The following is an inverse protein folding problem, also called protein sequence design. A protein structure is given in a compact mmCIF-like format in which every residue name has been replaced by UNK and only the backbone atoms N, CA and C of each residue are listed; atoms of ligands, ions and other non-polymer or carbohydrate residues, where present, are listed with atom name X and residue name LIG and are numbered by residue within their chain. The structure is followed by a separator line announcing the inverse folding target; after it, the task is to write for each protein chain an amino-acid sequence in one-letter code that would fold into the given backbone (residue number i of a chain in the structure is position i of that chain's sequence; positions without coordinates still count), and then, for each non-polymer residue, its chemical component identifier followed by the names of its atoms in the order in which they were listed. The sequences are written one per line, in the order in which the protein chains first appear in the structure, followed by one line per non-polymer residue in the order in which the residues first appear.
data_IF_797931574835
#
_entry.id   IF_797931574835
#
_cell.length_a   1.000
_cell.length_b   1.000
_cell.length_c   1.000
_cell.angle_alpha   90.00
_cell.angle_beta   90.00
_cell.angle_gamma   90.00
#
_symmetry.space_group_name_H-M   'P 1'
#
loop_
_entity.id
_entity.type
_entity.pdbx_description
1 polymer ?
#
# COMPACT_ATOMS: atom_id res chain seq x y z
N UNK A 1 -46.95 -6.32 -1.40
CA UNK A 1 -47.44 -5.10 -1.57
C UNK A 1 -48.31 -4.78 -2.42
N UNK A 2 -49.09 -3.92 -1.62
CA UNK A 2 -50.49 -3.15 -2.54
C UNK A 2 -49.81 -2.35 -3.39
N UNK A 3 -50.96 -1.82 -4.16
CA UNK A 3 -50.50 -1.39 -5.48
C UNK A 3 -49.90 0.34 -5.34
N UNK A 4 -50.81 0.76 -4.06
CA UNK A 4 -49.77 2.03 -3.54
C UNK A 4 -48.71 2.42 -3.11
N UNK A 5 -48.26 1.43 -2.58
CA UNK A 5 -47.11 1.02 -1.47
C UNK A 5 -46.03 0.65 -2.98
N UNK A 6 -46.74 -0.03 -3.93
CA UNK A 6 -45.17 0.16 -5.16
C UNK A 6 -45.47 1.29 -5.80
N UNK A 7 -46.45 2.08 -6.07
CA UNK A 7 -46.18 3.18 -6.74
C UNK A 7 -45.22 4.19 -6.19
N UNK A 8 -45.77 4.20 -4.40
CA UNK A 8 -45.02 5.27 -3.40
C UNK A 8 -43.29 4.54 -3.71
N UNK A 9 -42.84 3.21 -3.24
CA UNK A 9 -41.67 2.95 -4.00
C UNK A 9 -40.72 3.45 -5.39
N UNK A 10 -42.10 3.09 -5.92
CA UNK A 10 -41.08 3.81 -7.49
C UNK A 10 -40.82 5.10 -7.67
N UNK A 11 -41.74 6.68 -7.07
CA UNK A 11 -41.59 7.11 -6.67
C UNK A 11 -40.39 8.29 -6.10
N UNK A 12 -40.17 7.49 -4.90
CA UNK A 12 -39.08 7.01 -4.07
C UNK A 12 -37.82 6.97 -4.60
N UNK A 13 -37.80 5.98 -5.22
CA UNK A 13 -36.49 5.87 -6.41
C UNK A 13 -36.39 6.82 -7.48
N UNK A 14 -37.28 7.39 -8.04
CA UNK A 14 -36.82 8.15 -8.73
C UNK A 14 -36.71 9.41 -8.43
N UNK A 15 -36.59 10.31 -6.40
CA UNK A 15 -36.71 11.08 -6.46
C UNK A 15 -34.49 10.50 -5.35
N UNK A 16 -34.84 9.67 -5.42
CA UNK A 16 -32.86 9.37 -5.00
C UNK A 16 -32.22 9.46 -6.18
N UNK A 17 -32.61 8.59 -7.05
CA UNK A 17 -31.66 8.82 -8.47
C UNK A 17 -31.69 10.35 -9.03
N UNK A 18 -32.37 11.28 -8.78
CA UNK A 18 -32.47 12.54 -9.47
C UNK A 18 -31.19 13.15 -8.20
N UNK A 19 -31.47 13.26 -6.97
CA UNK A 19 -30.89 13.48 -6.54
C UNK A 19 -28.72 12.81 -6.31
N UNK A 20 -28.92 12.04 -6.51
CA UNK A 20 -27.77 11.12 -7.34
C UNK A 20 -27.03 11.54 -8.04
N UNK A 21 -27.87 12.26 -9.47
CA UNK A 21 -27.63 12.98 -10.55
C UNK A 21 -26.51 14.16 -10.21
N UNK A 22 -27.77 14.88 -9.08
CA UNK A 22 -27.20 16.33 -8.95
C UNK A 22 -26.06 16.35 -8.32
N UNK A 23 -26.22 15.38 -7.42
CA UNK A 23 -24.71 15.26 -6.64
C UNK A 23 -23.35 15.31 -7.64
N UNK A 24 -23.70 14.04 -8.43
CA UNK A 24 -22.33 13.65 -9.04
C UNK A 24 -22.13 14.71 -10.20
N UNK A 25 -23.31 15.28 -10.44
CA UNK A 25 -22.82 16.61 -11.69
C UNK A 25 -21.97 17.88 -10.58
N UNK A 26 -22.35 18.18 -9.53
CA UNK A 26 -21.79 18.80 -8.87
C UNK A 26 -19.89 18.10 -8.57
N UNK A 27 -19.90 16.87 -8.36
CA UNK A 27 -19.02 16.33 -7.86
C UNK A 27 -17.98 15.97 -9.77
N UNK A 28 -18.69 15.98 -10.52
CA UNK A 28 -17.55 16.27 -11.90
C UNK A 28 -17.23 17.71 -11.95
N UNK A 29 -17.82 18.46 -11.65
CA UNK A 29 -17.34 20.21 -11.83
C UNK A 29 -16.67 20.26 -10.89
N UNK A 30 -16.36 19.69 -9.33
CA UNK A 30 -15.46 20.15 -8.73
C UNK A 30 -14.21 19.02 -9.38
N UNK A 31 -14.20 18.12 -10.04
CA UNK A 31 -12.78 17.85 -10.56
C UNK A 31 -12.56 16.16 -9.74
N UNK A 32 -13.77 16.23 -8.72
CA UNK A 32 -13.04 14.96 -7.59
C UNK A 32 -13.73 13.37 -8.07
N UNK A 33 -14.58 13.40 -9.19
CA UNK A 33 -15.43 12.22 -9.52
C UNK A 33 -15.49 11.97 -11.45
N UNK A 34 -15.71 11.06 -11.59
CA UNK A 34 -15.79 10.66 -13.20
C UNK A 34 -17.05 9.38 -13.45
N UNK A 35 -17.23 10.07 -14.37
CA UNK A 35 -18.60 8.90 -14.82
C UNK A 35 -17.89 7.51 -14.88
N UNK A 36 -18.82 6.78 -13.96
CA UNK A 36 -18.31 5.54 -14.11
C UNK A 36 -19.06 4.34 -15.11
N UNK A 37 -18.02 3.37 -15.42
CA UNK A 37 -18.47 2.51 -16.28
C UNK A 37 -19.01 1.46 -15.91
N UNK A 38 -20.26 1.47 -15.07
CA UNK A 38 -21.25 0.54 -14.61
C UNK A 38 -22.73 0.71 -14.45
N UNK A 39 -23.35 -0.62 -14.69
CA UNK A 39 -24.95 -0.34 -14.73
C UNK A 39 -25.33 -0.04 -13.34
N UNK A 40 -25.08 -0.19 -12.21
CA UNK A 40 -25.30 -0.22 -10.67
C UNK A 40 -24.59 1.29 -10.39
N UNK A 41 -23.02 1.95 -10.70
CA UNK A 41 -23.07 3.13 -9.81
C UNK A 41 -22.84 4.39 -11.27
N UNK A 42 -23.37 5.39 -11.35
CA UNK A 42 -23.36 6.21 -11.98
C UNK A 42 -21.67 7.14 -11.99
N UNK A 43 -20.94 7.40 -11.03
CA UNK A 43 -20.31 8.35 -10.57
C UNK A 43 -19.06 7.57 -9.86
N UNK A 44 -17.97 7.69 -10.28
CA UNK A 44 -16.81 6.78 -9.55
C UNK A 44 -15.74 7.95 -9.11
N UNK A 45 -15.65 8.09 -7.41
CA UNK A 45 -14.70 8.84 -7.62
C UNK A 45 -13.09 8.96 -7.14
N UNK A 46 -12.66 9.62 -6.39
CA UNK A 46 -10.88 9.10 -6.43
C UNK A 46 -10.71 8.52 -5.14
N UNK A 47 -12.20 9.02 -3.79
CA UNK A 47 -12.55 8.30 -2.85
C UNK A 47 -14.13 8.23 -2.61
N UNK A 48 -14.18 6.96 -2.11
CA UNK A 48 -15.57 6.22 -2.16
C UNK A 48 -16.35 7.24 -1.37
N UNK A 49 -17.87 6.92 -1.07
CA UNK A 49 -18.57 7.33 -0.28
C UNK A 49 -18.23 7.57 1.38
N UNK A 50 -17.98 6.13 1.67
CA UNK A 50 -17.78 5.36 3.10
C UNK A 50 -16.20 6.28 4.02
N UNK A 51 -15.65 6.10 2.85
CA UNK A 51 -13.98 7.40 3.22
C UNK A 51 -14.25 8.40 3.66
N UNK A 52 -14.98 9.14 2.18
CA UNK A 52 -15.49 10.64 2.55
C UNK A 52 -15.91 10.49 4.01
N UNK A 53 -17.11 9.67 4.06
CA UNK A 53 -18.03 9.93 4.92
C UNK A 53 -16.93 9.67 6.65
N UNK A 54 -16.04 8.62 6.18
CA UNK A 54 -15.26 8.53 7.50
C UNK A 54 -14.57 9.97 8.00
N UNK A 55 -14.17 10.20 6.58
CA UNK A 55 -12.98 11.32 6.94
C UNK A 55 -14.16 13.03 7.37
N UNK A 56 -15.04 13.31 6.48
CA UNK A 56 -16.06 13.99 7.11
C UNK A 56 -15.91 14.13 8.46
N UNK A 57 -16.58 12.64 9.05
CA UNK A 57 -17.04 12.69 10.64
C UNK A 57 -15.31 12.49 11.28
N UNK A 58 -14.55 12.41 10.76
CA UNK A 58 -13.15 12.14 11.97
C UNK A 58 -13.38 14.17 12.00
N UNK A 59 -13.16 14.31 10.78
CA UNK A 59 -12.41 16.34 11.47
C UNK A 59 -13.68 16.87 11.45
N UNK A 60 -15.02 16.49 11.71
CA UNK A 60 -15.83 17.25 12.76
C UNK A 60 -16.32 16.44 13.86
N UNK A 61 -15.48 15.52 14.08
CA UNK A 61 -15.68 14.93 15.65
C UNK A 61 -13.96 16.03 16.65
N UNK A 62 -14.18 16.47 17.85
CA UNK A 62 -13.72 16.99 19.24
C UNK A 62 -11.94 16.46 18.74
N UNK A 63 -12.20 14.83 19.03
CA UNK A 63 -10.27 14.58 18.70
C UNK A 63 -9.49 14.89 17.28
N UNK A 64 -10.90 14.70 16.45
CA UNK A 64 -10.15 15.30 15.28
C UNK A 64 -9.66 16.86 14.84
N UNK A 65 -10.36 17.91 15.36
CA UNK A 65 -10.33 18.91 15.33
C UNK A 65 -8.75 19.26 16.48
N UNK A 66 -8.50 18.49 17.36
CA UNK A 66 -7.74 18.63 18.44
C UNK A 66 -6.33 18.05 17.93
N UNK A 67 -6.55 16.96 17.40
CA UNK A 67 -5.16 16.12 16.34
C UNK A 67 -4.85 17.58 15.14
N UNK A 68 -5.57 17.53 14.61
CA UNK A 68 -5.28 19.01 13.99
C UNK A 68 -4.74 20.15 14.22
N UNK A 69 -5.31 20.46 15.58
CA UNK A 69 -4.61 21.71 16.35
C UNK A 69 -3.01 21.47 16.37
N UNK A 70 -2.98 20.01 17.04
CA UNK A 70 -1.71 19.59 18.03
C UNK A 70 -0.98 19.78 16.17
N UNK A 71 -1.10 19.27 15.10
CA UNK A 71 -0.56 18.91 14.03
C UNK A 71 -0.14 20.62 13.51
N UNK A 72 -0.72 21.11 13.41
CA UNK A 72 -0.15 22.72 12.88
C UNK A 72 0.52 22.95 14.39
N UNK A 73 0.14 23.18 14.85
CA UNK A 73 1.18 23.69 16.65
C UNK A 73 2.88 22.29 16.73
N UNK A 74 2.26 21.64 16.05
CA UNK A 74 4.02 21.01 15.43
C UNK A 74 4.71 21.56 14.12
N UNK A 75 3.78 21.84 13.56
CA UNK A 75 4.68 22.61 12.13
C UNK A 75 4.39 21.75 10.86
N UNK A 76 3.66 20.31 11.11
CA UNK A 76 3.29 19.15 10.60
C UNK A 76 2.31 19.55 9.16
N UNK A 77 2.67 20.23 7.91
CA UNK A 77 2.29 20.22 6.85
C UNK A 77 2.56 18.96 5.72
N UNK A 78 1.63 18.00 5.58
CA UNK A 78 1.82 17.08 4.83
C UNK A 78 1.04 17.31 3.53
N UNK A 79 2.08 18.24 2.46
CA UNK A 79 1.52 18.48 1.11
C UNK A 79 1.12 17.55 0.57
N UNK A 80 0.28 17.20 -0.42
CA UNK A 80 -0.55 16.26 -1.18
C UNK A 80 0.16 16.44 -2.58
N UNK A 81 1.48 16.03 -2.70
CA UNK A 81 1.67 15.99 -4.71
C UNK A 81 1.74 14.81 -5.28
N UNK A 82 1.79 14.93 -6.62
CA UNK A 82 2.16 13.33 -6.87
C UNK A 82 3.33 12.39 -6.48
N UNK A 83 2.76 11.89 -5.68
CA UNK A 83 4.14 10.54 -5.12
C UNK A 83 4.58 9.74 -6.48
N UNK A 84 4.22 9.83 -7.82
CA UNK A 84 4.97 9.15 -8.86
C UNK A 84 6.20 10.45 -9.38
N UNK A 85 5.69 12.02 -9.49
CA UNK A 85 6.50 12.88 -9.82
C UNK A 85 7.68 13.24 -8.50
N UNK A 86 7.48 13.20 -6.83
CA UNK A 86 8.27 13.06 -6.19
C UNK A 86 9.57 11.86 -5.93
N UNK A 87 9.01 10.81 -7.10
CA UNK A 87 9.79 9.65 -6.70
C UNK A 87 10.73 9.86 -7.72
N UNK A 88 10.44 10.95 -8.86
CA UNK A 88 11.25 10.93 -10.33
C UNK A 88 12.09 12.14 -10.34
N UNK A 89 11.64 12.60 -8.90
CA UNK A 89 12.55 14.26 -8.59
C UNK A 89 13.18 14.05 -7.36
N UNK A 90 13.10 13.06 -6.43
CA UNK A 90 13.94 12.39 -5.21
C UNK A 90 15.26 12.03 -5.35
N UNK A 91 15.04 11.17 -6.42
CA UNK A 91 16.39 10.27 -7.30
C UNK A 91 17.46 11.06 -7.89
N UNK A 92 17.78 12.39 -8.06
CA UNK A 92 18.62 13.09 -8.68
C UNK A 92 19.28 13.37 -7.65
N UNK A 93 19.21 14.07 -6.49
CA UNK A 93 19.78 15.10 -6.16
C UNK A 93 20.92 14.47 -4.30
N UNK A 94 20.56 12.87 -4.35
CA UNK A 94 21.24 12.85 -3.26
C UNK A 94 22.16 11.56 -3.29
N UNK A 95 22.45 11.09 -4.26
CA UNK A 95 23.54 10.33 -5.05
C UNK A 95 24.87 10.58 -5.37
N UNK A 96 25.03 11.35 -5.04
CA UNK A 96 26.64 11.78 -5.08
C UNK A 96 28.11 11.71 -3.99
N UNK A 97 27.68 11.04 -3.00
CA UNK A 97 28.49 10.62 -2.06
C UNK A 97 28.17 9.52 -1.58
N UNK A 98 29.00 8.02 -1.67
CA UNK A 98 29.17 7.42 -0.62
C UNK A 98 29.17 5.53 -1.28
N UNK A 99 30.23 5.55 -1.19
CA UNK A 99 31.04 4.34 -0.96
C UNK A 99 30.79 2.69 -1.96
N UNK A 100 31.90 2.70 -2.55
CA UNK A 100 31.75 1.69 -3.28
C UNK A 100 31.78 0.06 -3.21
N UNK A 101 31.06 -0.47 -2.04
CA UNK A 101 31.26 -1.72 -1.22
C UNK A 101 30.12 -1.75 -1.39
N UNK A 102 28.74 -1.17 -1.88
CA UNK A 102 27.26 -1.45 -1.63
C UNK A 102 26.89 -1.78 -3.06
N UNK A 103 27.44 -1.97 -3.93
CA UNK A 103 27.27 -2.26 -5.52
C UNK A 103 27.02 -3.44 -5.86
N UNK A 104 27.56 -4.68 -4.57
CA UNK A 104 27.47 -6.19 -5.59
C UNK A 104 25.89 -6.57 -4.84
N UNK A 105 25.22 -6.21 -3.77
CA UNK A 105 23.73 -6.35 -3.61
C UNK A 105 22.90 -5.66 -4.22
N UNK A 106 23.16 -4.23 -5.16
CA UNK A 106 22.13 -3.66 -6.34
C UNK A 106 21.29 -4.29 -7.06
N UNK A 107 22.59 -5.10 -7.80
CA UNK A 107 22.01 -5.73 -9.27
C UNK A 107 21.04 -6.90 -8.82
N UNK A 108 21.23 -7.84 -7.77
CA UNK A 108 20.69 -8.70 -7.20
C UNK A 108 19.00 -8.33 -7.34
N UNK A 109 18.55 -6.82 -6.93
CA UNK A 109 17.20 -6.63 -6.49
C UNK A 109 16.96 -6.06 -7.40
N UNK A 110 17.56 -5.18 -8.41
CA UNK A 110 17.21 -4.68 -9.47
C UNK A 110 16.01 -5.06 -10.45
N UNK A 111 14.86 -4.58 -10.87
CA UNK A 111 14.19 -5.14 -11.49
C UNK A 111 13.09 -6.42 -11.26
N UNK A 112 13.73 -6.95 -10.12
CA UNK A 112 13.24 -8.37 -9.79
C UNK A 112 11.61 -8.25 -8.88
N UNK A 113 10.66 -9.25 -8.63
CA UNK A 113 9.42 -8.81 -7.70
C UNK A 113 10.21 -9.96 -6.38
N UNK A 114 9.57 -9.80 -5.18
CA UNK A 114 10.08 -10.14 -3.69
C UNK A 114 8.57 -10.31 -3.16
N UNK A 115 8.45 -11.68 -2.72
CA UNK A 115 6.87 -11.84 -1.68
C UNK A 115 7.45 -11.77 -0.36
N UNK A 116 7.27 -11.41 0.82
CA UNK A 116 7.88 -11.72 2.18
C UNK A 116 7.04 -12.16 2.84
N UNK A 117 7.29 -13.48 3.62
CA UNK A 117 6.29 -14.50 4.07
C UNK A 117 7.37 -14.87 5.69
N UNK A 118 6.79 -14.60 6.74
CA UNK A 118 7.31 -14.95 8.33
C UNK A 118 7.70 -13.93 8.56
N UNK A 119 8.01 -13.81 10.26
CA UNK A 119 8.86 -12.73 11.01
C UNK A 119 10.49 -12.97 10.45
N UNK A 120 10.86 -11.75 10.79
CA UNK A 120 12.66 -12.34 10.77
C UNK A 120 13.07 -11.03 12.23
N UNK A 121 14.34 -11.63 12.12
CA UNK A 121 15.18 -11.69 13.62
C UNK A 121 15.38 -10.20 13.48
N UNK A 122 16.08 -10.11 14.85
CA UNK A 122 17.00 -8.81 15.45
C UNK A 122 15.76 -7.26 15.00
N UNK A 123 14.48 -7.46 15.25
CA UNK A 123 13.82 -6.01 15.52
C UNK A 123 13.80 -5.81 13.77
N UNK A 124 14.03 -6.68 12.80
CA UNK A 124 13.90 -6.40 11.39
C UNK A 124 12.28 -6.55 11.33
N UNK A 125 11.88 -5.17 10.94
CA UNK A 125 10.46 -5.54 10.48
C UNK A 125 10.09 -6.09 8.89
N UNK A 126 9.10 -6.35 8.71
CA UNK A 126 8.49 -6.49 7.24
C UNK A 126 8.88 -5.24 6.51
N UNK A 127 8.41 -4.38 6.95
CA UNK A 127 8.46 -2.78 6.61
C UNK A 127 9.70 -2.96 6.20
N UNK A 128 10.99 -2.86 7.34
CA UNK A 128 12.05 -2.49 7.17
C UNK A 128 12.55 -3.43 5.95
N UNK A 129 12.20 -4.48 6.01
CA UNK A 129 12.68 -5.57 5.09
C UNK A 129 12.11 -5.11 3.08
N UNK A 130 11.62 -4.59 3.34
CA UNK A 130 10.36 -4.01 2.23
C UNK A 130 11.10 -2.83 1.85
N UNK A 131 11.15 -1.95 2.41
CA UNK A 131 11.97 -0.63 1.68
C UNK A 131 13.33 -1.24 1.65
N UNK A 132 14.47 -2.15 2.27
CA UNK A 132 15.74 -1.98 1.97
C UNK A 132 15.79 -2.64 0.45
N UNK A 133 14.79 -3.64 0.16
CA UNK A 133 14.50 -4.47 -1.04
C UNK A 133 14.04 -3.32 -2.51
N UNK A 134 13.23 -2.48 -1.44
CA UNK A 134 13.29 -1.30 -2.72
C UNK A 134 14.41 -0.36 -2.92
N UNK A 135 14.94 -0.06 -2.18
CA UNK A 135 16.29 1.02 -1.87
C UNK A 135 17.07 0.26 -2.88
N UNK A 136 17.66 -1.12 -3.15
CA UNK A 136 17.93 -1.73 -3.26
C UNK A 136 17.55 -2.10 -4.95
N UNK A 137 16.57 -1.21 -5.53
CA UNK A 137 15.71 -1.39 -6.88
C UNK A 137 14.91 -2.94 -7.26
N UNK A 138 14.35 -3.57 -6.03
CA UNK A 138 13.33 -4.31 -6.01
C UNK A 138 12.15 -4.21 -6.16
N UNK A 139 10.74 -4.58 -6.21
CA UNK A 139 9.60 -4.62 -6.09
C UNK A 139 9.59 -5.75 -5.26
N UNK A 140 8.19 -5.38 -4.40
CA UNK A 140 7.62 -6.10 -3.13
C UNK A 140 5.97 -6.00 -3.32
N UNK A 141 5.86 -7.21 -3.40
CA UNK A 141 4.02 -7.67 -3.23
C UNK A 141 3.52 -8.57 -2.39
N UNK A 142 2.50 -8.60 -2.30
CA UNK A 142 1.94 -9.26 -0.85
C UNK A 142 1.44 -10.76 -1.45
N UNK A 143 1.24 -11.30 -2.02
CA UNK A 143 1.00 -12.51 -2.73
C UNK A 143 1.97 -13.03 -3.93
N UNK A 144 1.93 -14.35 -3.51
CA UNK A 144 2.83 -15.15 -4.67
C UNK A 144 2.18 -15.26 -5.87
N UNK A 145 2.38 -14.83 -6.95
CA UNK A 145 1.94 -14.88 -8.60
C UNK A 145 2.81 -15.40 -9.47
N UNK A 146 2.53 -15.82 -10.86
CA UNK A 146 3.47 -15.93 -12.07
C UNK A 146 4.86 -14.77 -12.22
N UNK A 147 4.20 -13.70 -11.92
CA UNK A 147 5.49 -12.48 -12.00
C UNK A 147 6.47 -12.58 -10.87
N UNK A 148 6.61 -13.51 -9.69
CA UNK A 148 7.10 -13.68 -8.66
C UNK A 148 8.45 -14.02 -8.61
N UNK A 149 9.50 -13.29 -8.57
CA UNK A 149 11.21 -13.60 -8.62
C UNK A 149 11.53 -14.43 -7.38
N UNK A 150 11.17 -14.41 -6.34
CA UNK A 150 11.62 -14.74 -4.86
C UNK A 150 10.40 -15.05 -4.21
N UNK A 151 10.83 -15.69 -3.60
CA UNK A 151 10.05 -15.84 -2.03
C UNK A 151 10.93 -15.68 -0.97
N UNK A 152 10.76 -14.55 0.21
CA UNK A 152 11.79 -14.09 1.40
C UNK A 152 10.86 -14.88 2.31
N UNK A 153 11.96 -15.96 3.07
CA UNK A 153 11.55 -16.47 3.87
C UNK A 153 11.96 -16.27 5.38
N UNK A 154 11.22 -15.83 6.08
CA UNK A 154 11.55 -15.61 7.44
C UNK A 154 11.24 -16.60 8.23
N UNK A 155 10.87 -16.39 10.18
CA UNK A 155 10.95 -17.17 10.72
C UNK A 155 9.13 -17.40 10.67
N UNK A 156 8.74 -18.57 11.08
CA UNK A 156 7.38 -19.24 11.06
C UNK A 156 6.68 -18.83 9.45
N UNK A 157 7.12 -18.91 8.14
CA UNK A 157 6.87 -18.81 7.00
C UNK A 157 4.97 -19.19 6.56
N UNK A 158 3.81 -18.40 6.89
CA UNK A 158 2.73 -18.68 6.49
C UNK A 158 2.61 -19.81 5.18
N UNK A 159 1.97 -20.82 5.44
CA UNK A 159 1.63 -22.15 4.95
C UNK A 159 1.39 -21.50 3.71
N UNK A 160 0.12 -20.89 3.49
CA UNK A 160 -0.13 -20.67 2.00
C UNK A 160 0.42 -19.75 1.07
N UNK A 161 1.39 -19.09 1.42
CA UNK A 161 2.56 -18.45 0.46
C UNK A 161 3.54 -19.74 -0.01
N UNK A 162 3.78 -20.56 1.29
CA UNK A 162 4.93 -21.54 0.79
C UNK A 162 4.24 -22.53 0.09
N UNK A 163 3.14 -23.17 0.07
CA UNK A 163 2.72 -24.02 -0.67
C UNK A 163 2.43 -23.37 -1.80
N UNK A 164 1.75 -22.17 -2.39
CA UNK A 164 1.84 -21.64 -3.46
C UNK A 164 2.96 -21.14 -4.04
N UNK A 165 4.14 -20.97 -3.92
CA UNK A 165 5.19 -20.88 -4.07
C UNK A 165 5.95 -21.74 -4.36
N UNK A 166 5.86 -23.57 -3.91
CA UNK A 166 6.06 -24.74 -4.03
C UNK A 166 5.00 -25.19 -5.07
N UNK A 167 4.09 -24.57 -5.71
CA UNK A 167 3.13 -25.17 -6.62
C UNK A 167 3.75 -24.11 -7.88
N UNK A 168 4.23 -22.76 -7.77
CA UNK A 168 4.36 -22.09 -8.92
C UNK A 168 6.20 -21.90 -9.35
N UNK A 169 7.11 -23.17 -8.75
CA UNK A 169 8.33 -23.24 -8.85
C UNK A 169 8.81 -21.93 -8.51
N UNK A 170 8.29 -21.21 -7.66
CA UNK A 170 8.90 -19.68 -7.04
C UNK A 170 10.49 -20.12 -6.58
N UNK A 171 11.90 -19.95 -6.97
CA UNK A 171 13.05 -19.84 -5.67
C UNK A 171 12.66 -19.13 -4.50
N UNK A 172 13.15 -19.54 -3.38
CA UNK A 172 13.01 -19.50 -1.99
C UNK A 172 14.29 -18.67 -1.42
N UNK A 173 14.04 -17.47 -0.45
CA UNK A 173 15.56 -16.50 -0.84
C UNK A 173 15.44 -16.52 0.81
N UNK A 174 16.16 -17.23 1.90
CA UNK A 174 16.46 -17.78 3.29
C UNK A 174 16.39 -15.76 3.85
N UNK A 175 16.56 -15.79 4.72
CA UNK A 175 16.99 -14.41 5.63
C UNK A 175 18.20 -14.29 5.65
N UNK A 176 18.96 -15.13 5.89
CA UNK A 176 20.60 -14.88 5.86
C UNK A 176 21.27 -14.69 4.38
N UNK A 177 20.76 -15.13 3.15
CA UNK A 177 20.90 -14.90 2.08
C UNK A 177 20.33 -13.71 1.89
N UNK A 178 19.29 -13.16 1.89
CA UNK A 178 18.68 -11.87 2.05
C UNK A 178 19.27 -11.00 2.77
N UNK A 179 20.27 -11.24 3.55
CA UNK A 179 21.08 -9.90 4.74
C UNK A 179 22.12 -10.24 4.10
N UNK A 180 23.00 -10.72 3.45
CA UNK A 180 24.26 -11.02 2.76
C UNK A 180 23.93 -10.25 1.67
N UNK A 181 23.12 -10.30 1.01
CA UNK A 181 22.39 -9.59 -0.70
C UNK A 181 22.50 -8.43 -0.34
N UNK A 182 21.92 -7.87 0.85
CA UNK A 182 21.96 -6.03 1.48
C UNK A 182 22.76 -5.54 2.28
N UNK A 183 23.91 -6.35 2.51
CA UNK A 183 24.97 -6.29 3.30
C UNK A 183 25.49 -5.86 4.55
N UNK A 184 24.01 -6.96 5.32
CA UNK A 184 23.34 -6.55 6.42
C UNK A 184 24.62 -7.43 7.32
N UNK A 185 24.99 -6.86 8.74
CA UNK A 185 26.14 -8.15 9.54
C UNK A 185 25.19 -9.44 9.57
N UNK A 186 25.80 -10.55 9.41
CA UNK A 186 25.15 -11.79 9.83
C UNK A 186 24.50 -12.17 11.48
N UNK A 187 23.35 -12.59 11.15
CA UNK A 187 22.86 -13.01 12.64
C UNK A 187 23.61 -13.97 13.37
N UNK A 188 24.44 -13.57 14.45
CA UNK A 188 24.75 -14.64 15.29
C UNK A 188 23.35 -15.49 15.89
N UNK A 189 23.20 -16.67 15.20
CA UNK A 189 22.60 -17.74 16.19
C UNK A 189 23.16 -17.96 17.37
N UNK A 190 22.25 -17.44 18.48
CA UNK A 190 22.79 -17.69 20.15
C UNK A 190 22.80 -19.33 19.78
N UNK A 191 24.26 -19.51 19.78
CA UNK A 191 24.39 -21.11 20.13
C UNK A 191 24.15 -21.41 21.67
N UNK A 192 23.29 -21.91 21.57
CA UNK A 192 23.35 -22.44 22.69
C UNK A 192 24.31 -22.74 23.64
N UNK A 193 24.96 -22.15 24.15
CA UNK A 193 25.93 -22.65 24.66
C UNK A 193 25.33 -22.82 26.41
N UNK A 194 25.06 -23.64 26.93
CA UNK A 194 24.40 -24.67 27.89
C UNK A 194 23.19 -25.24 27.64
#
# INVERSE_FOLDING_TARGET
LDIETRVACAERHAQVVEEVEALGARMLRDGVASRAKSAYAKFTGVIKPETARSLAAFFASDSGRDTVARLKRLGVNPVGGDLKKRKAGASRKASAARDEDAQAGADFFAGRTFVISGAFHDNLTRDDVRQRIVAAGGKVVDSVGEKTDYLVLGDNPGADKTSRAKQLGTPRLDEKTLREKLGLPPYMEQTSLF
#
